data_IF_940987886776
#
_entry.id   IF_940987886776
#
_cell.length_a   1.000
_cell.length_b   1.000
_cell.length_c   1.000
_cell.angle_alpha   90.00
_cell.angle_beta   90.00
_cell.angle_gamma   90.00
#
_symmetry.space_group_name_H-M   'P 1'
#
loop_
_entity.id
_entity.type
_entity.pdbx_description
1 polymer ?
#
# COMPACT_ATOMS: atom_id res chain seq x y z
N UNK A 1 16.09 13.29 2.95
CA UNK A 1 14.10 12.87 1.65
C UNK A 1 14.68 12.64 0.65
N UNK A 2 14.45 14.20 -0.40
CA UNK A 2 14.06 14.12 -1.80
C UNK A 2 15.39 13.18 -2.76
N UNK A 3 16.55 13.56 -1.98
CA UNK A 3 18.48 13.02 -2.59
C UNK A 3 18.22 11.71 -2.43
N UNK A 4 17.84 11.17 -1.45
CA UNK A 4 18.42 9.69 -0.62
C UNK A 4 17.31 7.97 -1.72
N UNK A 5 16.20 8.79 -2.10
CA UNK A 5 15.72 8.10 -3.01
C UNK A 5 16.84 7.94 -4.32
N UNK A 6 16.73 9.31 -4.63
CA UNK A 6 17.68 8.92 -5.59
C UNK A 6 19.20 8.49 -5.82
N UNK A 7 19.54 8.88 -4.26
CA UNK A 7 21.21 8.05 -4.23
C UNK A 7 21.07 6.19 -4.36
N UNK A 8 19.95 5.86 -3.84
CA UNK A 8 19.25 4.16 -3.61
C UNK A 8 19.09 3.46 -4.88
N UNK A 9 18.01 4.58 -5.78
CA UNK A 9 17.60 4.08 -6.38
C UNK A 9 17.46 5.05 -7.74
N UNK A 10 17.80 6.21 -8.10
CA UNK A 10 18.34 6.79 -9.36
C UNK A 10 16.92 7.15 -9.45
N UNK A 11 16.02 7.47 -8.66
CA UNK A 11 14.21 7.94 -8.71
C UNK A 11 14.26 9.57 -8.26
N UNK A 12 14.29 10.83 -9.31
CA UNK A 12 14.12 11.88 -8.79
C UNK A 12 12.56 12.51 -8.30
N UNK A 13 12.89 12.99 -7.50
CA UNK A 13 11.62 13.72 -7.01
C UNK A 13 10.85 13.13 -5.89
N UNK A 14 11.13 11.78 -5.52
CA UNK A 14 10.41 10.73 -4.75
C UNK A 14 10.63 11.22 -3.31
N UNK A 15 9.17 11.59 -2.91
CA UNK A 15 9.33 11.64 -1.51
C UNK A 15 9.19 10.42 -0.21
N UNK A 16 8.45 9.13 -0.65
CA UNK A 16 8.05 8.01 0.02
C UNK A 16 7.51 6.93 -1.29
N UNK A 17 7.64 5.88 -0.23
CA UNK A 17 7.12 4.58 -1.40
C UNK A 17 5.80 4.28 -0.53
N UNK A 18 4.59 3.57 -1.36
CA UNK A 18 3.61 3.26 -0.70
C UNK A 18 3.19 2.10 -1.55
N UNK A 19 2.75 0.71 -0.52
CA UNK A 19 2.41 -0.16 -1.14
C UNK A 19 0.81 -0.06 -0.89
N UNK A 20 0.06 -0.46 -1.58
CA UNK A 20 -1.56 -1.06 -1.32
C UNK A 20 -1.69 -2.19 -1.96
N UNK A 21 -1.55 -3.34 -0.65
CA UNK A 21 -1.52 -5.13 -0.50
C UNK A 21 -3.27 -5.10 -0.41
N UNK A 22 -4.04 -5.60 -1.18
CA UNK A 22 -5.46 -6.13 -0.84
C UNK A 22 -5.21 -7.41 -0.49
N UNK A 23 -5.50 -7.84 0.76
CA UNK A 23 -5.30 -9.03 1.02
C UNK A 23 -6.75 -10.04 1.63
N UNK A 24 -6.59 -10.76 0.75
CA UNK A 24 -8.19 -12.05 0.97
C UNK A 24 -8.84 -12.01 2.58
N UNK A 25 -9.76 -12.08 2.53
CA UNK A 25 -10.52 -12.15 3.97
C UNK A 25 -11.47 -13.25 3.44
N UNK A 26 -12.14 -13.15 4.04
CA UNK A 26 -13.74 -14.35 4.01
C UNK A 26 -14.56 -13.42 4.37
N UNK A 27 -15.78 -13.43 3.94
CA UNK A 27 -16.91 -12.42 4.12
C UNK A 27 -17.27 -12.50 5.33
N UNK A 28 -17.38 -11.27 5.66
CA UNK A 28 -17.78 -10.55 7.09
C UNK A 28 -19.58 -10.61 7.04
N UNK A 29 -19.91 -10.56 8.00
CA UNK A 29 -21.36 -10.86 8.74
C UNK A 29 -22.49 -9.62 8.54
N UNK A 30 -21.08 -8.77 8.91
CA UNK A 30 -21.96 -7.54 8.79
C UNK A 30 -21.13 -6.18 7.29
N UNK A 31 -22.27 -5.98 7.32
CA UNK A 31 -21.53 -4.19 5.98
C UNK A 31 -20.48 -5.34 5.19
N UNK A 32 -20.72 -6.57 4.73
CA UNK A 32 -20.08 -7.30 3.63
C UNK A 32 -19.43 -6.57 2.45
N UNK A 33 -20.15 -5.73 1.66
CA UNK A 33 -20.05 -4.54 0.82
C UNK A 33 -19.13 -3.66 0.73
N UNK A 34 -18.60 -3.03 2.25
CA UNK A 34 -17.50 -2.50 2.11
C UNK A 34 -16.26 -2.91 2.17
N UNK A 35 -15.69 -4.45 1.87
CA UNK A 35 -15.09 -5.13 2.20
C UNK A 35 -14.74 -5.77 0.63
N UNK A 36 -15.62 -5.28 -0.39
CA UNK A 36 -15.43 -5.83 -1.96
C UNK A 36 -14.72 -4.88 -2.39
N UNK A 37 -13.50 -5.14 -3.09
CA UNK A 37 -12.56 -4.79 -3.62
C UNK A 37 -12.88 -4.51 -4.87
N UNK A 38 -12.22 -3.47 -6.20
CA UNK A 38 -12.10 -3.11 -6.91
C UNK A 38 -11.96 -4.95 -7.87
N UNK A 39 -11.49 -5.54 -7.32
CA UNK A 39 -11.20 -6.64 -8.16
C UNK A 39 -12.45 -8.24 -7.97
N UNK A 40 -13.49 -7.43 -7.31
CA UNK A 40 -14.58 -7.97 -7.39
C UNK A 40 -14.63 -9.44 -5.75
N UNK A 41 -13.68 -8.90 -5.42
CA UNK A 41 -13.37 -10.62 -3.97
C UNK A 41 -13.31 -9.91 -2.81
N UNK A 42 -13.65 -10.26 -1.43
CA UNK A 42 -13.29 -9.39 0.23
C UNK A 42 -11.99 -9.48 0.59
N UNK A 43 -11.17 -8.27 0.59
CA UNK A 43 -10.29 -7.99 0.75
C UNK A 43 -10.44 -6.68 1.57
N UNK A 44 -9.09 -6.64 2.70
CA UNK A 44 -8.46 -5.46 3.37
C UNK A 44 -7.69 -4.65 2.47
N UNK A 45 -7.62 -3.55 2.75
CA UNK A 45 -6.77 -2.28 1.78
C UNK A 45 -5.86 -2.41 3.34
N UNK A 46 -4.48 -3.07 3.13
CA UNK A 46 -2.99 -2.92 4.07
C UNK A 46 -2.39 -2.21 3.21
N UNK A 47 -2.12 -0.67 3.94
CA UNK A 47 -1.26 0.34 3.17
C UNK A 47 0.01 0.16 4.10
N UNK A 48 1.20 -0.15 3.44
CA UNK A 48 2.24 0.36 4.05
C UNK A 48 3.12 1.37 3.40
N UNK A 49 3.70 1.99 4.30
CA UNK A 49 4.70 3.31 3.63
C UNK A 49 5.65 3.70 4.10
N UNK A 50 6.72 3.60 3.10
CA UNK A 50 8.13 3.57 3.52
C UNK A 50 8.99 4.81 3.16
N UNK A 51 9.95 5.35 3.69
CA UNK A 51 10.57 6.73 3.64
C UNK A 51 11.94 6.24 2.99
N UNK A 52 13.15 7.06 2.31
CA UNK A 52 14.13 6.05 1.78
C UNK A 52 15.31 5.92 3.09
N UNK A 53 15.11 6.26 4.66
CA UNK A 53 15.85 5.82 5.71
C UNK A 53 15.00 4.94 6.64
N UNK A 54 14.19 4.48 6.04
CA UNK A 54 13.50 3.25 6.88
C UNK A 54 14.39 1.89 7.33
N UNK A 55 14.53 1.64 7.91
CA UNK A 55 15.47 0.27 8.61
C UNK A 55 15.26 -0.82 8.44
#
# INVERSE_FOLDING_TARGET
>A
MKRDFYRNCSLPNIVGAMDGTLVPILAPSENEEVFVCRKKFHALNCQAVSSSDMK
#
